data_IF_601972351428
#
_entry.id   IF_601972351428
#
_cell.length_a   1.000
_cell.length_b   1.000
_cell.length_c   1.000
_cell.angle_alpha   90.00
_cell.angle_beta   90.00
_cell.angle_gamma   90.00
#
_symmetry.space_group_name_H-M   'P 1'
#
loop_
_entity.id
_entity.type
_entity.pdbx_description
1 polymer ?
#
# COMPACT_ATOMS: atom_id res chain seq x y z
N UNK A 1 -13.86 -2.63 8.25
CA UNK A 1 -12.35 -2.41 8.64
C UNK A 1 -12.25 -1.14 9.19
N UNK A 2 -11.27 -1.39 10.41
CA UNK A 2 -11.01 0.05 10.71
C UNK A 2 -9.90 0.91 10.44
N UNK A 3 -9.80 2.05 10.73
CA UNK A 3 -8.89 2.55 10.41
C UNK A 3 -7.29 2.53 11.09
N UNK A 4 -7.53 2.26 11.83
CA UNK A 4 -6.30 1.12 12.60
C UNK A 4 -5.34 0.12 12.00
N UNK A 5 -6.22 -0.69 11.53
CA UNK A 5 -5.71 -1.84 10.56
C UNK A 5 -4.12 -1.07 8.71
N UNK A 6 -4.45 0.03 8.90
CA UNK A 6 -3.81 0.45 7.57
C UNK A 6 -3.18 1.92 8.21
N UNK A 7 -2.16 1.58 9.35
CA UNK A 7 -1.90 2.96 10.00
C UNK A 7 -0.75 3.55 9.10
N UNK A 8 -1.24 5.02 9.03
CA UNK A 8 -0.48 6.23 8.75
C UNK A 8 -1.26 6.16 7.31
N UNK A 9 -1.83 5.13 6.43
CA UNK A 9 -2.72 5.77 5.24
C UNK A 9 -3.95 6.58 5.32
N UNK A 10 -3.87 7.71 4.23
CA UNK A 10 -4.97 8.39 4.14
C UNK A 10 -5.78 8.39 2.68
N UNK A 11 -6.31 9.32 2.81
CA UNK A 11 -7.05 10.33 1.13
C UNK A 11 -6.92 8.76 0.25
N UNK A 12 -7.00 8.94 -0.70
CA UNK A 12 -7.22 8.07 -1.81
C UNK A 12 -6.14 6.82 -1.68
N UNK A 13 -4.71 6.58 -0.79
CA UNK A 13 -4.46 5.21 -0.89
C UNK A 13 -5.28 4.21 0.52
N UNK A 14 -6.01 5.50 1.34
CA UNK A 14 -6.84 4.38 2.21
C UNK A 14 -8.01 4.30 1.97
N UNK A 15 -8.33 4.54 0.68
CA UNK A 15 -9.96 4.52 0.51
C UNK A 15 -9.42 2.84 -0.46
N UNK A 16 -8.61 3.69 -1.36
CA UNK A 16 -8.36 1.57 -2.52
C UNK A 16 -8.19 0.43 -1.76
N UNK A 17 -7.20 0.93 -0.20
CA UNK A 17 -6.98 -0.11 0.25
C UNK A 17 -7.86 -0.97 1.10
N UNK A 18 -9.22 -0.47 1.65
CA UNK A 18 -10.50 -0.33 2.18
C UNK A 18 -11.59 -0.96 1.46
N UNK A 19 -11.03 -0.04 0.21
CA UNK A 19 -12.19 -1.13 -0.79
C UNK A 19 -11.61 -2.92 -1.53
N UNK A 20 -10.44 -3.11 -1.26
CA UNK A 20 -9.86 -4.37 -1.65
C UNK A 20 -9.88 -5.01 -0.87
N UNK A 21 -10.42 -4.84 0.73
CA UNK A 21 -10.19 -5.69 1.79
C UNK A 21 -8.98 -5.65 2.47
N UNK A 22 -8.21 -5.48 2.23
CA UNK A 22 -6.99 -5.65 2.89
C UNK A 22 -6.49 -4.92 3.74
N UNK A 23 -4.95 -5.73 4.62
CA UNK A 23 -4.81 -4.97 5.81
C UNK A 23 -3.36 -4.82 6.12
N UNK A 24 -2.90 -3.63 6.84
CA UNK A 24 -0.82 -3.92 7.08
C UNK A 24 -0.75 -5.59 7.21
N UNK A 25 0.05 -6.08 6.78
CA UNK A 25 0.25 -7.25 6.88
C UNK A 25 0.33 -8.48 5.93
N UNK A 26 -0.66 -7.84 5.11
CA UNK A 26 -0.85 -8.36 3.99
C UNK A 26 0.26 -9.15 2.85
N UNK A 27 -0.06 -9.56 2.09
CA UNK A 27 0.80 -9.89 0.97
C UNK A 27 0.13 -9.53 -0.13
N UNK A 28 0.30 -8.66 -0.86
CA UNK A 28 -0.19 -7.58 -2.00
C UNK A 28 0.77 -8.11 -3.23
N UNK A 29 -0.39 -8.53 -4.36
CA UNK A 29 0.62 -8.18 -5.72
C UNK A 29 -0.18 -7.27 -6.70
N UNK A 30 0.69 -5.86 -7.02
CA UNK A 30 0.39 -4.95 -7.55
C UNK A 30 0.73 -5.04 -9.04
N UNK A 31 -0.03 -4.35 -10.12
CA UNK A 31 0.49 -4.54 -11.48
C UNK A 31 0.44 -3.33 -11.55
N UNK A 32 1.40 -2.49 -12.06
CA UNK A 32 0.87 -0.76 -12.70
C UNK A 32 2.14 -1.29 -14.25
N UNK A 33 1.61 -0.30 -15.39
CA UNK A 33 2.55 -0.14 -16.20
C UNK A 33 3.15 -1.33 -16.64
N UNK A 34 2.53 -2.56 -16.91
CA UNK A 34 2.71 -4.12 -17.66
C UNK A 34 3.70 -4.88 -16.29
N UNK A 35 4.23 -3.65 -15.43
CA UNK A 35 5.30 -4.11 -14.07
C UNK A 35 4.48 -5.35 -13.20
N UNK A 36 4.81 -6.50 -12.55
CA UNK A 36 3.82 -7.18 -11.12
C UNK A 36 5.29 -6.72 -10.12
N UNK A 37 4.43 -6.33 -9.27
CA UNK A 37 5.46 -6.00 -7.59
C UNK A 37 4.73 -6.58 -6.76
N UNK A 38 5.45 -7.51 -6.11
CA UNK A 38 4.69 -8.76 -4.79
C UNK A 38 5.04 -8.50 -4.04
N UNK A 39 4.88 -7.82 -2.72
CA UNK A 39 4.92 -8.06 -1.37
C UNK A 39 4.09 -7.67 -0.38
N UNK A 40 4.60 -7.63 1.05
CA UNK A 40 4.08 -7.28 1.85
C UNK A 40 3.59 -5.81 2.29
N UNK A 41 2.45 -5.29 2.59
CA UNK A 41 1.79 -4.17 2.64
C UNK A 41 2.36 -3.99 4.36
N UNK A 42 2.84 -2.74 4.63
CA UNK A 42 3.28 -2.17 5.45
C UNK A 42 2.98 -0.83 5.60
N UNK A 43 3.26 -0.32 7.47
CA UNK A 43 2.21 1.29 7.61
C UNK A 43 2.92 1.78 6.08
N UNK A 44 2.19 2.97 6.65
CA UNK A 44 2.96 4.53 5.79
C UNK A 44 3.30 5.54 6.67
N UNK A 45 4.43 6.15 6.20
CA UNK A 45 4.60 7.11 6.61
C UNK A 45 3.88 8.37 6.79
N UNK A 46 3.27 8.72 7.59
CA UNK A 46 2.35 9.77 8.03
C UNK A 46 1.97 11.36 7.22
N UNK A 47 3.62 11.65 7.23
CA UNK A 47 4.01 12.86 6.78
C UNK A 47 3.95 12.88 5.52
N UNK A 48 4.00 11.61 4.75
CA UNK A 48 4.07 10.88 2.88
C UNK A 48 2.58 11.45 2.23
N UNK A 49 2.24 12.25 0.44
CA UNK A 49 1.10 12.40 0.01
C UNK A 49 0.28 11.20 0.91
N UNK A 50 -0.78 11.25 0.23
CA UNK A 50 -2.08 10.54 0.12
C UNK A 50 -1.94 9.11 -0.95
N UNK A 51 -1.01 9.17 -2.18
CA UNK A 51 -1.17 8.82 -3.28
C UNK A 51 -0.25 7.09 -3.35
N UNK A 52 0.45 7.14 -2.72
CA UNK A 52 1.11 5.85 -2.79
C UNK A 52 0.86 4.55 -2.22
N UNK A 53 0.97 3.58 -2.34
CA UNK A 53 0.76 2.28 -1.75
C UNK A 53 2.30 1.71 -1.40
N UNK A 54 2.80 1.49 0.05
CA UNK A 54 4.22 0.91 0.32
C UNK A 54 4.64 -0.45 0.87
N UNK A 55 5.07 -1.24 0.19
CA UNK A 55 4.98 -2.63 0.24
C UNK A 55 6.29 -3.07 0.71
N UNK A 56 6.76 -4.14 1.59
CA UNK A 56 8.05 -4.86 1.43
C UNK A 56 8.19 -5.79 0.70
N UNK A 57 9.35 -5.84 -0.04
CA UNK A 57 9.53 -6.93 -1.52
C UNK A 57 10.34 -7.79 -0.61
N UNK A 58 10.40 -9.35 -1.02
CA UNK A 58 11.14 -10.27 -0.33
C UNK A 58 12.70 -10.09 -0.20
N UNK A 59 13.52 -8.94 -1.20
CA UNK A 59 14.81 -8.89 -1.43
C UNK A 59 14.75 -7.77 0.34
N UNK A 60 13.63 -7.41 0.66
CA UNK A 60 13.57 -6.93 2.26
C UNK A 60 13.45 -4.93 1.89
N UNK A 61 13.76 -4.56 0.88
CA UNK A 61 13.77 -3.54 0.57
C UNK A 61 11.86 -2.89 0.48
N UNK A 62 11.61 -1.63 0.76
CA UNK A 62 10.33 -0.90 0.93
C UNK A 62 10.21 -0.01 -0.44
N UNK A 63 9.71 -0.34 -1.28
CA UNK A 63 8.73 0.50 -1.94
C UNK A 63 7.90 1.29 -2.07
N UNK A 64 7.32 2.43 -2.33
CA UNK A 64 6.38 3.24 -2.64
C UNK A 64 5.60 3.26 -4.18
N UNK A 65 4.59 2.79 -4.40
CA UNK A 65 4.09 2.41 -5.60
C UNK A 65 2.77 3.55 -5.83
N UNK A 66 3.14 4.77 -6.67
CA UNK A 66 2.16 5.69 -7.02
C UNK A 66 0.86 5.33 -7.53
N UNK A 67 -0.19 5.71 -6.80
CA UNK A 67 -1.42 5.04 -7.48
C UNK A 67 -1.78 6.08 -8.67
N UNK A 68 -2.78 5.59 -10.01
CA UNK A 68 -2.64 5.99 -11.35
C UNK A 68 -4.24 6.20 -11.29
N UNK A 69 -5.15 7.02 -11.62
CA UNK A 69 -6.13 6.80 -11.53
C UNK A 69 -6.57 6.23 -12.70
#
# INVERSE_FOLDING_TARGET
MSDAELTGYRGLALEILKKAGIKVGDLLRITKSGQVYEGILIPRYEYGDDKHIVIKLKSGYNIGVQITP
#
